data_IF_469979689563
#
_entry.id   IF_469979689563
#
_cell.length_a   1.000
_cell.length_b   1.000
_cell.length_c   1.000
_cell.angle_alpha   90.00
_cell.angle_beta   90.00
_cell.angle_gamma   90.00
#
_symmetry.space_group_name_H-M   'P 1'
#
loop_
_entity.id
_entity.type
_entity.pdbx_description
1 polymer ?
#
# COMPACT_ATOMS: atom_id res chain seq x y z
N UNK A 1 -25.13 -18.91 -1.43
CA UNK A 1 -25.93 -18.05 0.05
C UNK A 1 -27.58 -18.16 -0.73
N UNK A 2 -27.41 -16.96 -1.06
CA UNK A 2 -28.94 -16.64 -1.74
C UNK A 2 -29.44 -17.64 -2.57
N UNK A 3 -28.47 -18.29 -3.90
CA UNK A 3 -28.94 -18.61 -4.82
C UNK A 3 -28.85 -20.42 -4.22
N UNK A 4 -28.27 -20.33 -3.53
CA UNK A 4 -28.39 -22.11 -2.71
C UNK A 4 -30.39 -22.26 -1.92
N UNK A 5 -30.46 -21.34 -1.59
CA UNK A 5 -32.09 -21.12 -0.82
C UNK A 5 -33.30 -21.17 -2.00
N UNK A 6 -32.69 -21.00 -3.05
CA UNK A 6 -34.11 -20.77 -4.30
C UNK A 6 -34.45 -19.29 -4.35
N UNK A 7 -33.78 -18.20 -3.88
CA UNK A 7 -34.22 -16.83 -3.64
C UNK A 7 -33.77 -16.43 -4.76
N UNK A 8 -34.15 -16.23 -5.78
CA UNK A 8 -33.23 -14.89 -7.11
C UNK A 8 -33.62 -13.74 -6.91
N UNK A 9 -32.19 -12.94 -6.02
CA UNK A 9 -32.01 -11.54 -6.13
C UNK A 9 -30.66 -11.02 -7.15
N UNK A 10 -31.53 -9.91 -7.94
CA UNK A 10 -30.52 -9.68 -8.64
C UNK A 10 -29.44 -8.25 -7.93
N UNK A 11 -28.81 -8.87 -6.85
CA UNK A 11 -28.35 -8.19 -6.40
C UNK A 11 -26.36 -7.74 -7.12
N UNK A 12 -26.65 -6.32 -7.64
CA UNK A 12 -25.19 -5.64 -8.10
C UNK A 12 -24.61 -5.21 -7.22
N UNK A 13 -23.15 -5.25 -7.00
CA UNK A 13 -22.30 -4.41 -6.74
C UNK A 13 -21.14 -4.14 -7.71
N UNK A 14 -21.00 -2.59 -7.18
CA UNK A 14 -19.34 -2.05 -8.20
C UNK A 14 -18.24 -2.82 -6.96
N UNK A 15 -18.10 -3.87 -8.34
CA UNK A 15 -16.32 -4.30 -7.91
C UNK A 15 -15.14 -3.15 -7.84
N UNK A 16 -14.27 -3.83 -6.49
CA UNK A 16 -13.33 -3.19 -6.91
C UNK A 16 -12.14 -3.63 -6.84
N UNK A 17 -11.98 -5.01 -7.40
CA UNK A 17 -10.79 -6.04 -8.01
C UNK A 17 -9.99 -5.15 -8.46
N UNK A 18 -10.01 -4.17 -9.52
CA UNK A 18 -9.30 -3.59 -9.97
C UNK A 18 -8.43 -2.95 -9.46
N UNK A 19 -8.68 -2.06 -8.49
CA UNK A 19 -8.15 -1.08 -7.57
C UNK A 19 -7.42 -1.65 -6.88
N UNK A 20 -7.73 -3.07 -5.68
CA UNK A 20 -7.14 -3.59 -4.94
C UNK A 20 -5.54 -4.42 -6.45
N UNK A 21 -6.05 -4.98 -7.33
CA UNK A 21 -4.88 -5.22 -8.06
C UNK A 21 -3.83 -4.53 -8.53
N UNK A 22 -4.25 -2.59 -8.88
CA UNK A 22 -3.72 -1.88 -9.48
C UNK A 22 -3.07 -1.26 -7.59
N UNK A 23 -3.16 -1.35 -6.64
CA UNK A 23 -2.13 -1.30 -5.70
C UNK A 23 -1.52 -2.75 -4.75
N UNK A 24 -1.90 -3.88 -4.91
CA UNK A 24 -1.17 -5.05 -4.14
C UNK A 24 -0.83 -6.08 -4.70
N UNK A 25 -1.11 -5.40 -5.99
CA UNK A 25 -0.76 -6.92 -7.29
C UNK A 25 0.40 -7.51 -6.87
N UNK A 26 1.07 -8.96 -7.00
CA UNK A 26 2.48 -9.58 -6.59
C UNK A 26 2.68 -10.80 -8.24
N UNK A 27 1.44 -10.50 -9.08
CA UNK A 27 1.17 -11.49 -10.02
C UNK A 27 2.23 -11.02 -10.91
N UNK A 28 2.93 -12.29 -11.67
CA UNK A 28 3.84 -11.66 -12.74
C UNK A 28 2.76 -11.76 -13.80
N UNK A 29 1.52 -12.11 -13.95
CA UNK A 29 0.68 -11.94 -15.34
C UNK A 29 0.17 -10.69 -15.23
N UNK A 30 -0.67 -10.12 -14.52
CA UNK A 30 -1.16 -8.73 -14.43
C UNK A 30 0.47 -7.90 -14.29
N UNK A 31 1.64 -8.05 -13.76
CA UNK A 31 2.56 -7.30 -13.18
C UNK A 31 2.21 -6.72 -11.94
N UNK A 32 3.29 -6.08 -11.00
CA UNK A 32 3.32 -5.61 -9.70
C UNK A 32 2.48 -4.46 -9.73
N UNK A 33 2.02 -4.43 -8.53
CA UNK A 33 0.91 -3.02 -8.43
C UNK A 33 2.09 -2.11 -7.30
N UNK A 34 1.26 -1.12 -7.15
CA UNK A 34 2.22 0.42 -6.48
C UNK A 34 2.92 0.20 -5.61
N UNK A 35 2.47 -1.17 -4.39
CA UNK A 35 3.02 -1.06 -3.00
C UNK A 35 4.51 -2.02 -3.65
N UNK A 36 4.45 -2.79 -4.10
CA UNK A 36 5.19 -3.93 -4.47
C UNK A 36 6.60 -3.25 -5.41
N UNK A 37 5.83 -2.24 -6.24
CA UNK A 37 7.11 -0.89 -7.47
C UNK A 37 7.74 -0.23 -5.77
N UNK A 38 6.80 0.37 -4.94
CA UNK A 38 7.78 1.30 -3.98
C UNK A 38 8.38 0.24 -2.97
N UNK A 39 8.44 -0.73 -2.76
CA UNK A 39 9.01 -1.65 -1.75
C UNK A 39 10.46 -2.05 -2.82
N UNK A 40 10.38 -2.05 -3.90
CA UNK A 40 11.89 -2.22 -4.69
C UNK A 40 12.56 -1.11 -4.99
N UNK A 41 11.74 0.12 -4.70
CA UNK A 41 12.52 1.25 -4.76
C UNK A 41 12.99 1.48 -3.12
N UNK A 42 12.39 1.26 -2.19
CA UNK A 42 12.91 0.91 -0.83
C UNK A 42 14.52 0.30 -0.83
N UNK A 43 14.31 -0.68 -1.28
CA UNK A 43 15.43 -2.08 -1.35
C UNK A 43 16.58 -1.66 -1.95
N UNK A 44 16.14 -0.91 -3.09
CA UNK A 44 17.54 -0.39 -3.95
C UNK A 44 18.34 0.88 -3.09
N UNK A 45 19.74 0.70 -2.91
CA UNK A 45 20.65 1.38 -2.29
C UNK A 45 20.93 2.96 -2.83
N UNK A 46 20.35 3.13 -4.13
CA UNK A 46 20.42 3.86 -5.22
C UNK A 46 19.07 4.43 -5.53
N UNK A 47 18.05 3.61 -4.70
CA UNK A 47 16.49 3.99 -5.22
C UNK A 47 15.75 5.40 -4.88
N UNK A 48 14.77 6.12 -5.18
CA UNK A 48 14.17 7.52 -5.55
C UNK A 48 12.63 7.41 -5.86
N UNK A 49 12.38 8.27 -4.96
CA UNK A 49 10.57 8.65 -5.50
C UNK A 49 10.29 8.93 -6.69
N UNK A 50 11.40 9.86 -7.67
CA UNK A 50 11.42 10.00 -9.12
C UNK A 50 11.22 8.19 -9.71
N UNK A 51 12.37 7.78 -9.44
CA UNK A 51 12.29 6.45 -10.09
C UNK A 51 11.07 5.60 -9.81
N UNK A 52 10.97 5.93 -8.34
CA UNK A 52 9.54 4.45 -8.01
C UNK A 52 8.31 5.36 -8.97
N UNK A 53 7.56 6.71 -9.29
CA UNK A 53 7.06 7.07 -10.01
C UNK A 53 7.25 6.65 -11.44
N UNK A 54 8.28 6.86 -11.85
CA UNK A 54 8.28 6.45 -13.46
C UNK A 54 7.81 4.76 -13.35
N UNK A 55 7.98 4.18 -12.30
CA UNK A 55 8.27 2.91 -13.18
C UNK A 55 6.76 2.30 -12.86
N UNK A 56 5.87 3.34 -11.61
CA UNK A 56 4.83 3.36 -11.79
C UNK A 56 4.12 3.48 -13.00
N UNK A 57 4.45 4.69 -13.59
CA UNK A 57 3.68 5.16 -15.01
C UNK A 57 4.20 4.19 -16.20
N UNK A 58 5.25 3.35 -16.10
CA UNK A 58 5.90 2.59 -17.26
C UNK A 58 5.23 0.79 -17.27
N UNK A 59 5.14 0.66 -16.03
CA UNK A 59 4.00 -0.36 -15.83
C UNK A 59 2.53 -0.50 -16.16
N UNK A 60 1.95 0.75 -15.53
CA UNK A 60 0.67 0.84 -16.20
C UNK A 60 0.21 1.61 -17.21
N UNK A 61 1.49 2.18 -18.39
CA UNK A 61 1.72 2.31 -19.58
C UNK A 61 1.68 1.27 -20.55
N UNK A 62 2.24 0.18 -20.03
CA UNK A 62 2.62 -1.14 -20.95
C UNK A 62 1.17 -1.98 -20.22
N UNK A 63 0.60 -1.97 -19.42
CA UNK A 63 -0.76 -2.81 -19.29
C UNK A 63 -1.59 -1.74 -18.38
N UNK A 64 -2.74 -1.31 -19.22
CA UNK A 64 -3.14 -0.55 -18.39
C UNK A 64 -4.42 -1.12 -17.74
N UNK A 65 -4.54 -0.47 -16.36
CA UNK A 65 -5.97 -0.71 -15.58
C UNK A 65 -6.82 0.94 -15.56
N UNK A 66 -7.87 0.80 -15.35
CA UNK A 66 -8.78 1.58 -15.77
C UNK A 66 -8.57 2.70 -14.51
N UNK A 67 -8.40 2.45 -13.54
CA UNK A 67 -8.00 3.18 -12.23
C UNK A 67 -6.71 3.93 -11.91
N UNK A 68 -5.74 3.36 -12.75
CA UNK A 68 -4.79 4.28 -12.83
C UNK A 68 -4.44 5.44 -13.73
N UNK A 69 -4.20 6.91 -13.24
CA UNK A 69 -4.19 7.74 -14.20
C UNK A 69 -2.67 8.15 -13.82
N UNK A 70 -1.80 8.60 -15.09
CA UNK A 70 -1.02 9.44 -15.30
C UNK A 70 -1.15 10.78 -15.78
N UNK A 71 -0.89 11.68 -14.27
CA UNK A 71 -0.74 13.12 -14.94
C UNK A 71 -0.17 13.73 -15.65
N UNK A 72 -1.31 14.58 -17.18
CA UNK A 72 0.01 15.07 -17.46
C UNK A 72 0.71 16.21 -16.85
N UNK A 73 0.39 17.36 -15.84
CA UNK A 73 1.34 18.05 -15.22
C UNK A 73 1.93 17.34 -14.06
N UNK A 74 2.88 17.37 -13.81
CA UNK A 74 4.15 16.96 -13.23
C UNK A 74 3.91 15.77 -12.64
N UNK A 75 3.93 14.76 -13.94
CA UNK A 75 4.00 13.25 -13.81
C UNK A 75 5.20 12.73 -13.48
N UNK A 76 6.63 12.89 -13.08
CA UNK A 76 7.24 13.17 -12.55
C UNK A 76 7.54 12.54 -10.79
N UNK A 77 6.28 13.09 -10.44
CA UNK A 77 6.09 13.09 -9.00
C UNK A 77 4.88 12.92 -8.49
N UNK A 78 3.96 12.31 -9.27
CA UNK A 78 2.36 12.42 -9.08
C UNK A 78 1.86 11.06 -9.71
N UNK A 79 1.03 10.28 -9.05
CA UNK A 79 -0.21 9.67 -10.25
C UNK A 79 -1.42 9.95 -9.26
N UNK A 80 -2.47 9.54 -9.83
CA UNK A 80 -3.76 9.95 -9.71
C UNK A 80 -4.59 7.92 -9.75
N UNK A 81 -5.45 7.56 -8.53
CA UNK A 81 -6.36 6.49 -8.51
C UNK A 81 -7.53 6.62 -8.56
N UNK A 82 -8.29 6.40 -9.28
CA UNK A 82 -9.85 6.28 -9.62
C UNK A 82 -10.43 5.17 -8.30
N UNK A 83 -10.77 5.74 -7.05
CA UNK A 83 -11.38 4.95 -6.43
C UNK A 83 -12.77 4.67 -6.26
N UNK A 84 -13.47 3.74 -5.54
CA UNK A 84 -14.72 3.70 -5.68
C UNK A 84 -15.31 4.91 -5.57
N UNK A 85 -14.92 5.94 -4.49
CA UNK A 85 -15.89 6.82 -4.30
C UNK A 85 -15.67 8.29 -5.04
N UNK A 86 -14.23 8.28 -5.54
CA UNK A 86 -13.53 9.42 -6.06
C UNK A 86 -12.01 9.34 -6.35
N UNK A 87 -11.90 9.86 -7.59
CA UNK A 87 -10.28 10.18 -7.78
C UNK A 87 -9.64 10.54 -6.80
N UNK A 88 -8.35 10.42 -6.49
CA UNK A 88 -7.20 10.69 -5.97
C UNK A 88 -5.85 11.02 -6.09
N UNK A 89 -4.85 12.00 -6.44
CA UNK A 89 -4.06 12.66 -6.74
C UNK A 89 -3.20 12.36 -5.20
N UNK A 90 -2.05 11.85 -5.63
CA UNK A 90 -1.27 11.60 -4.78
C UNK A 90 0.23 12.30 -5.14
N UNK A 91 0.92 12.60 -4.23
CA UNK A 91 2.41 13.21 -4.14
C UNK A 91 3.17 12.96 -4.18
N UNK A 92 4.44 11.82 -4.59
CA UNK A 92 5.62 10.63 -4.38
C UNK A 92 6.23 11.17 -3.60
N UNK A 93 6.80 12.35 -3.44
CA UNK A 93 7.56 12.98 -2.67
C UNK A 93 7.29 12.71 -1.40
N UNK A 94 8.83 11.85 -0.89
CA UNK A 94 8.71 11.18 0.38
C UNK A 94 8.67 10.09 0.87
N UNK A 95 7.44 9.66 -0.37
CA UNK A 95 7.24 7.81 -0.34
C UNK A 95 8.22 6.96 0.25
N UNK A 96 9.69 6.73 -0.01
CA UNK A 96 10.24 6.43 0.14
C UNK A 96 11.02 6.40 1.66
N UNK A 97 10.96 7.72 1.98
CA UNK A 97 11.66 8.11 3.24
C UNK A 97 10.43 7.37 4.35
N UNK A 98 9.18 8.05 4.02
CA UNK A 98 8.18 7.16 5.40
C UNK A 98 8.15 6.13 4.91
N UNK A 99 8.46 5.31 4.04
CA UNK A 99 7.92 3.77 4.03
C UNK A 99 9.55 3.25 4.66
N UNK A 100 10.72 3.55 4.66
CA UNK A 100 11.76 3.09 5.35
C UNK A 100 11.54 3.49 6.68
N UNK A 101 10.84 4.51 7.22
CA UNK A 101 10.94 5.09 8.31
C UNK A 101 10.69 4.06 9.53
N UNK A 102 11.34 2.82 9.13
CA UNK A 102 10.65 1.68 10.44
C UNK A 102 11.92 1.54 11.62
N UNK A 103 11.42 2.10 12.59
CA UNK A 103 12.14 1.97 13.81
C UNK A 103 12.96 0.93 13.71
N UNK A 104 14.29 0.84 13.96
CA UNK A 104 15.48 -0.08 14.27
C UNK A 104 14.89 -0.84 15.69
N UNK A 105 14.91 -2.13 15.34
CA UNK A 105 14.89 -2.89 15.76
C UNK A 105 15.73 -3.36 16.96
N UNK A 106 16.48 -2.66 17.77
CA UNK A 106 17.60 -2.44 18.49
C UNK A 106 16.39 -1.65 19.33
N UNK A 107 15.63 -0.46 18.89
CA UNK A 107 14.91 0.95 19.48
C UNK A 107 13.61 -0.08 20.02
N UNK A 108 13.47 -0.82 19.28
CA UNK A 108 12.19 -1.75 19.09
C UNK A 108 12.35 -2.67 21.00
N UNK A 109 13.29 -3.40 20.72
CA UNK A 109 13.73 -4.18 21.64
C UNK A 109 13.81 -3.43 22.93
N UNK A 110 14.14 -2.37 22.90
CA UNK A 110 14.53 -1.40 24.83
C UNK A 110 12.94 -0.43 24.74
N UNK A 111 12.34 -0.79 23.78
CA UNK A 111 11.02 0.13 24.06
C UNK A 111 10.33 -1.09 24.78
N UNK A 112 10.03 -2.16 24.12
CA UNK A 112 9.75 -3.42 24.55
C UNK A 112 10.00 -3.43 26.13
N UNK A 113 11.00 -3.74 26.61
CA UNK A 113 11.57 -4.33 27.46
C UNK A 113 11.17 -2.80 28.49
N UNK A 114 11.41 -1.56 28.42
CA UNK A 114 10.83 -0.17 29.28
C UNK A 114 9.23 -0.63 29.06
N UNK A 115 8.51 -1.17 28.73
CA UNK A 115 7.36 -0.51 28.78
C UNK A 115 6.59 -2.24 29.80
N UNK A 116 7.66 -3.13 29.36
CA UNK A 116 7.37 -4.60 30.08
C UNK A 116 8.04 -4.11 31.88
N UNK A 117 8.49 -3.27 32.27
CA UNK A 117 9.14 -2.82 33.31
C UNK A 117 8.16 -2.23 34.18
N UNK A 118 7.80 -1.50 33.07
CA UNK A 118 6.47 -0.09 33.84
C UNK A 118 4.81 -1.14 34.23
N UNK A 119 5.29 -2.17 33.50
CA UNK A 119 3.36 -2.53 33.69
C UNK A 119 2.60 -2.15 32.94
N UNK A 120 3.04 -1.78 31.60
CA UNK A 120 1.97 -0.81 30.49
C UNK A 120 1.91 -2.26 29.79
N UNK A 121 0.62 -2.01 29.50
CA UNK A 121 0.08 -3.59 28.39
C UNK A 121 0.41 -2.66 27.18
N UNK A 122 1.52 -3.59 26.19
CA UNK A 122 1.70 -3.90 24.85
C UNK A 122 1.12 -3.00 23.75
N UNK A 123 1.68 -1.85 23.96
CA UNK A 123 0.99 -0.97 22.86
C UNK A 123 2.13 -0.92 21.37
N UNK A 124 2.80 -2.11 21.83
CA UNK A 124 3.99 -2.21 20.58
C UNK A 124 3.78 -3.61 20.49
N UNK A 125 3.46 -4.06 19.48
CA UNK A 125 2.83 -5.50 18.83
C UNK A 125 3.63 -5.65 17.40
N UNK A 126 4.51 -6.18 17.14
CA UNK A 126 5.14 -6.30 15.82
C UNK A 126 5.09 -7.90 14.67
N UNK A 127 5.01 -7.74 13.34
CA UNK A 127 5.18 -8.97 12.73
C UNK A 127 5.89 -9.28 12.92
N UNK A 128 6.89 -10.36 11.87
CA UNK A 128 8.30 -10.87 11.78
C UNK A 128 9.16 -9.97 10.78
N UNK A 129 8.85 -8.96 9.84
CA UNK A 129 8.98 -7.89 9.46
C UNK A 129 9.50 -6.68 9.78
N UNK A 130 9.08 -6.58 10.98
CA UNK A 130 9.06 -5.27 12.01
C UNK A 130 8.53 -3.86 11.22
N UNK A 131 7.28 -4.55 10.87
CA UNK A 131 6.11 -3.45 10.50
C UNK A 131 5.11 -3.23 11.10
N UNK A 132 5.02 -2.02 11.96
CA UNK A 132 3.95 -1.80 12.72
C UNK A 132 2.40 -2.01 12.38
N UNK A 133 1.82 -2.65 13.05
CA UNK A 133 0.45 -3.37 13.01
C UNK A 133 0.10 -2.13 14.51
N UNK A 134 -0.45 -0.90 13.33
CA UNK A 134 -1.30 -0.03 14.33
C UNK A 134 -2.56 -0.93 15.15
N UNK A 135 -2.56 -1.33 16.39
CA UNK A 135 -3.72 -1.87 16.99
C UNK A 135 -4.27 -0.25 17.31
N UNK A 136 -5.45 -0.14 16.80
CA UNK A 136 -6.10 1.03 17.25
C UNK A 136 -6.74 0.58 18.75
N UNK A 137 -6.62 1.14 19.66
CA UNK A 137 -7.30 0.24 21.44
C UNK A 137 -8.59 0.99 20.68
N UNK A 138 -9.70 -0.18 20.42
CA UNK A 138 -11.37 -0.17 20.22
C UNK A 138 -11.40 -0.38 21.82
N UNK A 139 -11.69 0.69 22.75
CA UNK A 139 -12.65 0.79 24.10
C UNK A 139 -11.73 -0.09 24.93
#
# INVERSE_FOLDING_TARGET
MCKEEGINIDLKFQDNSSILTAIDSQDAKSGLGILPLLEEQCNLQSGSNEAFTQSCHRRFGKSPVKCYVEPKLAAREHFEILHSCCPVRYCTSHFREKNMDVMPSEVLQVLSTWETSRGLPGCFRYDAFGKHILTVFDS
#
